data_IF_554785928255
#
_entry.id   IF_554785928255
#
_cell.length_a   1.000
_cell.length_b   1.000
_cell.length_c   1.000
_cell.angle_alpha   90.00
_cell.angle_beta   90.00
_cell.angle_gamma   90.00
#
_symmetry.space_group_name_H-M   'P 1'
#
loop_
_entity.id
_entity.type
_entity.pdbx_description
1 polymer ?
#
# COMPACT_ATOMS: atom_id res chain seq x y z
N UNK A 1 25.13 -27.06 -16.96
CA UNK A 1 24.06 -26.17 -16.43
C UNK A 1 22.47 -26.75 -15.61
N UNK A 2 22.34 -26.29 -14.43
CA UNK A 2 21.66 -26.64 -13.70
C UNK A 2 20.34 -25.65 -13.59
N UNK A 3 19.13 -25.85 -14.53
CA UNK A 3 18.37 -24.91 -14.24
C UNK A 3 17.47 -24.70 -12.60
N UNK A 4 17.82 -23.67 -12.24
CA UNK A 4 17.29 -22.87 -11.14
C UNK A 4 15.53 -23.16 -11.39
N UNK A 5 14.48 -24.33 -10.62
CA UNK A 5 13.32 -23.87 -10.75
C UNK A 5 12.84 -22.33 -9.64
N UNK A 6 12.21 -21.82 -10.47
CA UNK A 6 11.50 -20.57 -9.29
C UNK A 6 10.71 -21.10 -9.07
N UNK A 7 10.38 -21.25 -7.40
CA UNK A 7 9.48 -22.09 -6.56
C UNK A 7 8.17 -20.83 -6.41
N UNK A 8 7.22 -21.00 -7.35
CA UNK A 8 5.98 -20.62 -6.73
C UNK A 8 4.84 -21.02 -5.99
N UNK A 9 5.22 -20.21 -4.66
CA UNK A 9 4.19 -20.79 -3.54
C UNK A 9 3.02 -20.05 -4.08
N UNK A 10 2.32 -21.74 -4.44
CA UNK A 10 0.96 -22.01 -4.67
C UNK A 10 0.04 -21.12 -3.32
N UNK A 11 -0.51 -20.27 -3.21
CA UNK A 11 -1.49 -19.76 -2.59
C UNK A 11 -3.05 -20.71 -2.62
N UNK A 12 -3.24 -21.58 -1.76
CA UNK A 12 -4.84 -22.35 -1.45
C UNK A 12 -5.82 -21.61 -1.98
N UNK A 13 -6.22 -21.34 -3.47
CA UNK A 13 -7.58 -20.61 -3.47
C UNK A 13 -8.68 -21.92 -2.67
N UNK A 14 -10.39 -21.16 -2.41
CA UNK A 14 -11.32 -21.44 -1.98
C UNK A 14 -11.62 -22.51 -2.97
N UNK A 15 -12.05 -23.70 -2.55
CA UNK A 15 -13.03 -24.59 -3.28
C UNK A 15 -14.18 -24.28 -4.35
N UNK A 16 -13.26 -24.45 -5.98
CA UNK A 16 -14.25 -24.08 -6.83
C UNK A 16 -14.24 -22.43 -7.88
N UNK A 17 -12.96 -21.73 -7.21
CA UNK A 17 -12.21 -21.04 -7.83
C UNK A 17 -11.31 -21.86 -9.48
N UNK A 18 -11.19 -21.39 -10.22
CA UNK A 18 -10.06 -21.50 -11.21
C UNK A 18 -8.95 -20.95 -10.70
N UNK A 19 -8.00 -21.35 -11.46
CA UNK A 19 -6.29 -21.27 -10.82
C UNK A 19 -6.15 -20.11 -11.47
N UNK A 20 -6.26 -18.52 -10.98
CA UNK A 20 -5.97 -17.23 -11.25
C UNK A 20 -4.32 -17.32 -11.34
N UNK A 21 -3.61 -17.11 -12.00
CA UNK A 21 -2.47 -16.70 -12.33
C UNK A 21 -2.55 -14.87 -12.03
N UNK A 22 -2.17 -14.83 -10.76
CA UNK A 22 -2.06 -13.08 -10.43
C UNK A 22 -1.64 -12.07 -11.21
N UNK A 23 -0.24 -12.85 -11.87
CA UNK A 23 0.32 -12.11 -12.83
C UNK A 23 -0.78 -11.56 -14.22
N UNK A 24 -1.81 -12.46 -14.54
CA UNK A 24 -2.75 -11.91 -15.70
C UNK A 24 -3.85 -11.01 -15.59
N UNK A 25 -3.66 -10.56 -14.00
CA UNK A 25 -4.87 -9.91 -13.63
C UNK A 25 -4.99 -8.52 -13.87
N UNK A 26 -3.89 -7.91 -14.49
CA UNK A 26 -3.60 -6.61 -15.14
C UNK A 26 -3.95 -6.65 -16.74
N UNK A 27 -3.89 -8.02 -17.26
CA UNK A 27 -4.20 -7.82 -18.76
C UNK A 27 -5.70 -8.20 -18.90
N UNK A 28 -6.01 -9.12 -17.85
CA UNK A 28 -7.54 -9.21 -17.65
C UNK A 28 -8.58 -7.87 -17.63
N UNK A 29 -7.92 -6.89 -16.65
CA UNK A 29 -8.47 -5.38 -16.77
C UNK A 29 -7.96 -4.44 -18.08
N UNK A 30 -6.62 -4.63 -18.54
CA UNK A 30 -6.81 -4.47 -20.12
C UNK A 30 -7.35 -4.48 -21.17
N UNK A 31 -8.03 -5.67 -21.13
CA UNK A 31 -9.34 -6.60 -22.36
C UNK A 31 -10.42 -5.72 -21.59
N UNK A 32 -10.65 -5.82 -20.82
CA UNK A 32 -12.08 -5.06 -20.10
C UNK A 32 -12.02 -3.72 -20.98
N UNK A 33 -10.90 -3.28 -20.49
CA UNK A 33 -10.84 -1.68 -20.83
C UNK A 33 -10.97 -1.47 -22.69
N UNK A 34 -10.26 -2.15 -23.24
CA UNK A 34 -10.31 -2.60 -24.60
C UNK A 34 -11.51 -2.42 -25.19
N UNK A 35 -12.75 -3.40 -24.14
CA UNK A 35 -14.11 -3.76 -24.90
C UNK A 35 -14.99 -2.03 -24.39
N UNK A 36 -15.00 -2.04 -23.54
CA UNK A 36 -15.50 -0.55 -22.49
C UNK A 36 -15.31 1.07 -23.16
N UNK A 37 -13.72 0.79 -23.88
CA UNK A 37 -13.94 2.00 -24.23
C UNK A 37 -13.38 3.43 -23.21
N UNK A 38 -13.38 3.59 -22.14
CA UNK A 38 -12.94 4.28 -20.84
C UNK A 38 -12.73 5.33 -21.66
N UNK A 39 -12.47 6.95 -21.38
CA UNK A 39 -12.24 8.00 -21.92
C UNK A 39 -10.84 7.80 -20.64
N UNK A 40 -10.55 7.18 -19.60
CA UNK A 40 -9.68 7.39 -18.66
C UNK A 40 -9.42 6.29 -18.15
N UNK A 41 -8.20 5.71 -17.93
CA UNK A 41 -8.02 4.42 -16.94
C UNK A 41 -7.33 4.99 -15.96
N UNK A 42 -7.75 4.16 -14.84
CA UNK A 42 -6.57 4.48 -13.38
C UNK A 42 -6.39 2.73 -13.10
N UNK A 43 -5.24 2.25 -12.85
CA UNK A 43 -4.90 1.20 -12.28
C UNK A 43 -3.62 1.57 -11.35
N UNK A 44 -3.91 0.68 -9.94
CA UNK A 44 -2.83 0.95 -8.63
C UNK A 44 -2.19 -0.04 -8.22
N UNK A 45 -0.93 -0.38 -8.09
CA UNK A 45 -0.22 -1.26 -7.74
C UNK A 45 0.69 -0.75 -6.79
N UNK A 46 1.50 -1.85 -5.95
CA UNK A 46 2.25 -1.94 -5.51
C UNK A 46 4.04 -1.27 -5.89
N UNK A 47 4.88 -0.85 -5.05
CA UNK A 47 5.82 -0.34 -5.36
C UNK A 47 6.77 -1.07 -6.12
N UNK A 48 6.71 -2.57 -5.55
CA UNK A 48 7.10 -3.76 -6.23
C UNK A 48 7.62 -3.65 -7.64
N UNK A 49 6.21 -3.65 -8.35
CA UNK A 49 5.89 -3.82 -9.88
C UNK A 49 6.87 -3.35 -10.74
N UNK A 50 7.50 -1.79 -10.24
CA UNK A 50 8.34 -1.09 -10.72
C UNK A 50 10.08 -1.23 -11.01
N UNK A 51 10.20 -2.41 -9.82
CA UNK A 51 11.26 -2.88 -8.84
C UNK A 51 11.66 -3.94 -9.97
N UNK A 52 13.41 -3.95 -9.89
CA UNK A 52 14.35 -5.07 -9.96
C UNK A 52 13.63 -6.04 -11.51
N UNK A 53 13.32 -7.19 -11.28
CA UNK A 53 12.98 -8.01 -12.41
C UNK A 53 11.32 -7.68 -13.17
N UNK A 54 10.52 -7.28 -12.61
CA UNK A 54 8.78 -6.66 -12.90
C UNK A 54 9.16 -5.50 -13.87
N UNK A 55 10.13 -5.25 -14.51
CA UNK A 55 10.68 -4.13 -15.21
C UNK A 55 9.79 -4.05 -16.94
N UNK A 56 10.00 -5.67 -17.28
CA UNK A 56 9.89 -6.17 -18.29
C UNK A 56 8.07 -5.80 -18.06
N UNK A 57 7.17 -6.52 -17.02
CA UNK A 57 5.83 -6.92 -17.04
C UNK A 57 5.07 -5.58 -16.99
N UNK A 58 6.04 -4.32 -16.52
CA UNK A 58 5.44 -2.54 -16.65
C UNK A 58 5.53 -2.25 -18.13
N UNK A 59 6.53 -2.88 -18.71
CA UNK A 59 6.73 -2.14 -19.93
C UNK A 59 6.14 -3.14 -21.23
N UNK A 60 5.45 -4.93 -20.58
CA UNK A 60 4.65 -5.07 -21.42
C UNK A 60 3.13 -4.22 -21.16
N UNK A 61 2.89 -4.13 -19.98
CA UNK A 61 1.31 -3.54 -19.83
C UNK A 61 1.20 -2.00 -20.60
N UNK A 62 2.28 -1.04 -20.70
CA UNK A 62 2.38 0.22 -21.40
C UNK A 62 2.21 -0.31 -22.78
N UNK A 63 2.85 -1.17 -23.25
CA UNK A 63 2.67 -1.71 -24.70
C UNK A 63 1.47 -2.32 -25.06
N UNK A 64 0.64 -3.04 -24.19
CA UNK A 64 -0.64 -3.35 -24.32
C UNK A 64 -1.80 -2.29 -24.14
N UNK A 65 -1.67 -1.08 -23.31
CA UNK A 65 -2.39 0.03 -23.47
C UNK A 65 -1.96 0.93 -24.74
N UNK A 66 -0.58 0.65 -25.12
CA UNK A 66 -0.66 2.03 -26.47
C UNK A 66 -0.99 1.06 -27.87
N UNK A 67 -1.46 -0.18 -27.45
CA UNK A 67 -1.79 -0.86 -28.84
C UNK A 67 -3.27 -0.48 -28.83
N UNK A 68 -4.04 -0.63 -27.81
CA UNK A 68 -5.55 -0.49 -27.62
C UNK A 68 -6.06 1.26 -27.37
N UNK A 69 -5.40 2.03 -28.17
CA UNK A 69 -5.45 3.38 -28.09
C UNK A 69 -5.08 4.23 -26.67
N UNK A 70 -4.50 4.14 -25.92
CA UNK A 70 -4.04 5.04 -24.95
C UNK A 70 -2.84 5.30 -24.76
N UNK A 71 -2.55 6.44 -23.84
CA UNK A 71 -1.25 7.18 -23.49
C UNK A 71 -1.64 6.79 -22.46
N UNK A 72 -0.13 6.45 -21.63
CA UNK A 72 0.00 5.84 -20.11
C UNK A 72 1.28 6.75 -19.86
N UNK A 73 0.63 6.95 -18.58
CA UNK A 73 2.11 7.88 -17.54
C UNK A 73 1.67 6.91 -16.15
N UNK A 74 3.02 7.03 -15.26
CA UNK A 74 3.35 6.25 -14.04
C UNK A 74 3.73 7.29 -13.59
N UNK A 75 3.25 6.97 -12.15
CA UNK A 75 3.40 8.05 -11.20
C UNK A 75 4.00 6.87 -9.88
N UNK A 76 5.35 7.05 -9.05
CA UNK A 76 4.94 6.62 -7.82
C UNK A 76 4.80 7.93 -6.57
N UNK A 77 4.01 7.57 -5.88
CA UNK A 77 3.42 8.26 -4.85
C UNK A 77 3.32 7.99 -3.62
N UNK A 78 3.99 8.84 -2.51
CA UNK A 78 3.89 8.66 -0.75
C UNK A 78 2.82 9.14 -0.39
N UNK A 79 1.89 8.54 -0.08
CA UNK A 79 0.32 9.15 0.61
C UNK A 79 0.75 9.92 2.09
N UNK A 80 2.30 9.98 2.47
CA UNK A 80 2.22 10.92 3.45
C UNK A 80 2.65 12.38 2.88
N UNK A 81 3.27 12.58 1.63
CA UNK A 81 3.20 13.81 0.86
C UNK A 81 1.58 14.68 0.29
N UNK A 82 0.19 13.65 0.81
CA UNK A 82 -0.51 13.41 -0.02
C UNK A 82 -1.80 14.17 1.40
N UNK A 83 -1.25 14.56 2.84
CA UNK A 83 -2.37 14.48 3.81
C UNK A 83 -3.03 12.86 4.73
N UNK A 84 -2.41 12.27 3.98
CA UNK A 84 -2.41 10.71 4.56
C UNK A 84 -1.34 10.73 5.93
N UNK A 85 -1.54 10.39 7.15
CA UNK A 85 -0.61 10.29 8.02
C UNK A 85 -0.08 8.59 8.18
N UNK A 86 0.38 8.61 7.05
CA UNK A 86 1.71 7.26 6.35
C UNK A 86 2.20 7.28 5.23
N UNK A 87 3.11 6.70 6.16
CA UNK A 87 4.64 6.34 4.88
C UNK A 87 3.52 5.35 4.04
N UNK A 88 3.09 5.37 2.98
CA UNK A 88 2.64 3.97 1.86
C UNK A 88 2.78 4.60 -0.12
N UNK A 89 3.96 3.97 0.05
CA UNK A 89 4.09 4.34 -1.67
C UNK A 89 2.92 3.43 -2.58
N UNK A 90 2.69 4.35 -3.38
CA UNK A 90 1.84 3.09 -4.28
C UNK A 90 2.01 3.67 -5.70
N UNK A 91 1.94 2.82 -7.11
CA UNK A 91 2.41 3.04 -8.38
C UNK A 91 0.76 3.38 -8.76
N UNK A 92 1.09 4.29 -9.52
CA UNK A 92 -0.69 4.64 -10.46
C UNK A 92 0.06 4.48 -11.49
N UNK A 93 -0.73 4.15 -11.94
CA UNK A 93 -0.68 3.59 -13.99
C UNK A 93 -2.22 4.37 -14.36
N UNK A 94 -1.71 5.95 -14.92
CA UNK A 94 -2.83 6.94 -15.57
C UNK A 94 -2.91 6.86 -17.17
N UNK A 95 -4.02 6.65 -17.84
CA UNK A 95 -4.08 6.45 -19.35
C UNK A 95 -5.49 7.10 -19.62
N UNK A 96 -5.16 7.87 -20.63
CA UNK A 96 -5.98 8.78 -21.04
C UNK A 96 -5.96 8.22 -23.14
N UNK A 97 -7.43 7.91 -23.23
CA UNK A 97 -7.09 7.80 -24.85
C UNK A 97 -6.95 8.62 -26.02
N UNK A 98 -6.28 8.11 -26.54
CA UNK A 98 -5.53 9.00 -27.83
C UNK A 98 -6.40 9.93 -28.18
N UNK A 99 -7.71 9.10 -28.83
CA UNK A 99 -8.65 10.48 -29.61
C UNK A 99 -8.78 11.58 -28.79
N UNK A 100 -8.85 11.65 -27.85
CA UNK A 100 -9.29 12.66 -26.42
C UNK A 100 -8.07 13.94 -26.83
N UNK A 101 -7.19 13.98 -27.13
CA UNK A 101 -5.65 14.97 -27.60
C UNK A 101 -5.81 15.94 -26.30
N UNK A 102 -5.52 14.87 -25.40
CA UNK A 102 -5.49 15.36 -23.86
C UNK A 102 -3.95 15.41 -23.42
N UNK A 103 -3.56 16.63 -22.76
CA UNK A 103 -1.97 16.86 -22.58
C UNK A 103 -1.62 16.23 -21.52
N UNK A 104 -0.26 15.25 -21.58
CA UNK A 104 0.25 14.82 -19.83
C UNK A 104 -0.17 15.46 -18.54
N UNK A 105 -0.42 14.22 -17.80
CA UNK A 105 -0.72 14.97 -16.47
C UNK A 105 0.29 15.02 -15.67
N UNK A 106 0.29 16.12 -14.64
CA UNK A 106 1.43 16.54 -13.41
C UNK A 106 0.89 15.92 -12.24
N UNK A 107 1.31 15.26 -11.85
CA UNK A 107 0.93 14.61 -10.37
C UNK A 107 2.08 15.20 -9.11
N UNK A 108 2.01 16.50 -8.42
CA UNK A 108 3.01 17.38 -6.91
C UNK A 108 1.89 17.14 -5.82
N UNK A 109 2.69 17.08 -4.73
CA UNK A 109 1.86 16.81 -3.71
C UNK A 109 3.02 16.99 -2.69
N UNK A 110 2.70 18.09 -1.77
CA UNK A 110 3.90 18.57 -1.09
C UNK A 110 3.52 18.84 0.73
N UNK A 111 2.22 18.03 0.81
CA UNK A 111 1.67 18.41 2.18
C UNK A 111 2.67 17.62 3.34
N UNK A 112 2.19 18.67 4.33
CA UNK A 112 2.97 18.61 5.04
C UNK A 112 2.91 17.30 6.54
N UNK A 113 3.81 16.23 6.56
CA UNK A 113 3.59 15.01 7.10
C UNK A 113 2.91 15.46 8.32
N UNK A 114 2.16 14.65 8.82
CA UNK A 114 1.10 14.06 9.24
C UNK A 114 1.89 13.31 10.62
N UNK A 115 2.36 13.19 12.40
CA UNK A 115 3.07 11.92 13.00
C UNK A 115 1.61 12.18 13.96
N UNK A 116 2.02 10.85 14.30
CA UNK A 116 1.50 9.84 14.87
C UNK A 116 0.76 10.53 15.96
N UNK A 117 1.67 11.48 16.96
CA UNK A 117 1.41 12.19 17.86
C UNK A 117 0.23 13.25 18.14
N UNK A 118 -0.18 13.24 16.98
CA UNK A 118 -1.32 14.47 16.56
C UNK A 118 -2.89 13.42 16.43
N UNK A 119 -2.73 12.68 16.73
CA UNK A 119 -3.99 11.54 16.45
C UNK A 119 -4.08 10.42 17.59
N UNK A 120 -2.45 9.81 17.81
CA UNK A 120 -2.90 9.06 19.24
C UNK A 120 -4.26 8.86 19.52
N UNK A 121 -4.70 7.39 19.82
CA UNK A 121 -5.32 7.27 20.78
C UNK A 121 -5.30 6.76 21.48
N UNK A 122 -5.63 7.10 22.88
CA UNK A 122 -5.42 6.43 24.56
C UNK A 122 -5.26 4.91 24.69
N UNK A 123 -6.80 4.38 23.76
CA UNK A 123 -6.56 2.80 23.60
C UNK A 123 -5.65 2.54 22.79
N UNK A 124 -5.39 1.43 23.47
CA UNK A 124 -4.92 0.34 22.47
C UNK A 124 -4.49 -1.28 22.87
N UNK A 125 -4.65 -2.30 22.12
CA UNK A 125 -4.09 -3.76 22.54
C UNK A 125 -2.95 -3.51 22.97
N UNK A 126 -3.23 -4.06 24.12
CA UNK A 126 -2.13 -4.71 26.11
C UNK A 126 -1.97 -5.99 25.06
N UNK A 127 -0.62 -5.90 25.03
CA UNK A 127 0.49 -7.29 24.63
C UNK A 127 0.29 -7.96 25.90
N UNK A 128 0.41 -9.41 25.81
CA UNK A 128 0.73 -10.43 26.85
C UNK A 128 2.03 -10.46 27.22
N UNK A 129 2.28 -9.91 28.31
CA UNK A 129 3.97 -10.28 29.36
C UNK A 129 4.62 -11.16 29.43
N UNK A 130 3.86 -12.04 29.15
CA UNK A 130 4.77 -13.32 28.73
C UNK A 130 5.27 -13.87 27.35
N UNK A 131 4.94 -12.90 26.34
CA UNK A 131 5.41 -13.30 25.49
C UNK A 131 6.36 -12.69 25.07
N UNK A 132 7.16 -13.29 23.81
CA UNK A 132 8.84 -12.87 23.83
C UNK A 132 8.44 -11.92 22.97
N UNK A 133 7.55 -10.99 22.52
CA UNK A 133 7.31 -10.07 21.63
C UNK A 133 7.49 -8.89 22.72
N UNK A 134 6.56 -8.92 23.85
CA UNK A 134 6.82 -7.94 25.04
C UNK A 134 8.09 -7.89 25.66
N UNK A 135 8.80 -8.97 25.92
CA UNK A 135 10.45 -9.41 26.24
C UNK A 135 11.47 -8.42 25.38
N UNK A 136 10.92 -8.67 24.44
CA UNK A 136 11.62 -8.06 23.19
C UNK A 136 11.18 -6.46 22.99
N UNK A 137 10.09 -6.02 23.07
CA UNK A 137 10.00 -4.49 23.22
C UNK A 137 10.25 -3.79 24.06
N UNK A 138 10.56 -4.73 25.55
CA UNK A 138 11.21 -3.70 26.24
C UNK A 138 12.58 -3.49 26.04
N UNK A 139 13.22 -4.48 25.23
CA UNK A 139 14.94 -3.95 24.81
C UNK A 139 15.06 -3.04 23.91
N UNK A 140 13.64 -2.40 23.38
CA UNK A 140 14.03 -1.50 22.44
C UNK A 140 14.54 -0.12 22.70
N UNK A 141 15.23 0.36 21.87
CA UNK A 141 15.74 1.72 21.62
C UNK A 141 15.51 2.83 20.97
N UNK A 142 15.54 3.89 20.64
CA UNK A 142 15.11 4.99 19.77
C UNK A 142 15.90 4.58 18.58
N UNK A 143 16.95 4.25 18.27
CA UNK A 143 17.18 3.92 16.53
C UNK A 143 16.47 2.77 16.04
N UNK A 144 15.77 1.91 17.06
CA UNK A 144 15.06 0.62 16.13
C UNK A 144 14.24 0.87 15.82
N UNK A 145 13.66 0.70 14.15
CA UNK A 145 12.46 0.98 13.73
C UNK A 145 11.29 -0.13 13.54
N UNK A 146 11.66 -1.29 13.82
CA UNK A 146 11.01 -2.36 14.02
C UNK A 146 11.66 -3.26 15.18
N UNK A 147 10.62 -4.49 15.51
CA UNK A 147 11.12 -5.38 16.47
C UNK A 147 12.22 -6.04 15.93
N UNK A 148 12.75 -6.36 14.82
CA UNK A 148 13.62 -6.92 14.02
C UNK A 148 14.74 -6.28 14.45
N UNK A 149 15.21 -4.65 14.39
CA UNK A 149 16.22 -4.25 14.20
C UNK A 149 16.51 -4.80 16.11
N UNK A 150 15.37 -4.49 16.83
CA UNK A 150 15.83 -4.97 18.51
C UNK A 150 16.12 -5.88 18.32
N UNK A 151 15.38 -7.35 17.96
CA UNK A 151 16.47 -9.00 17.96
C UNK A 151 17.52 -8.36 17.31
N UNK A 152 18.10 -8.41 16.43
CA UNK A 152 19.05 -8.05 15.65
C UNK A 152 19.92 -7.44 16.10
N UNK A 153 19.97 -6.30 17.00
CA UNK A 153 20.90 -5.89 18.13
C UNK A 153 21.19 -6.67 19.28
N UNK A 154 20.32 -7.54 20.22
CA UNK A 154 20.37 -7.99 21.40
C UNK A 154 20.55 -9.65 21.50
N UNK A 155 19.83 -10.10 20.15
CA UNK A 155 19.98 -11.55 20.06
C UNK A 155 20.57 -11.99 19.04
N UNK A 156 21.66 -10.90 18.26
CA UNK A 156 22.47 -11.83 17.14
C UNK A 156 21.97 -12.60 16.22
N UNK A 157 20.22 -12.36 16.35
CA UNK A 157 19.50 -13.01 15.53
C UNK A 157 19.20 -12.30 13.70
N UNK A 158 18.84 -13.31 12.80
CA UNK A 158 18.35 -13.44 12.16
C UNK A 158 16.58 -13.31 12.22
N UNK A 159 15.99 -12.30 12.10
CA UNK A 159 14.19 -12.63 12.17
C UNK A 159 14.11 -12.47 10.16
N UNK A 160 13.29 -13.71 10.27
CA UNK A 160 12.88 -13.82 9.08
C UNK A 160 11.65 -13.33 8.61
N UNK A 161 11.76 -12.08 7.48
CA UNK A 161 10.84 -12.11 6.84
C UNK A 161 9.73 -10.90 7.29
N UNK A 162 9.08 -10.87 8.22
CA UNK A 162 8.26 -9.97 9.03
C UNK A 162 8.28 -9.42 9.69
N UNK A 163 8.84 -8.33 10.25
CA UNK A 163 8.96 -7.36 11.63
C UNK A 163 8.14 -6.74 12.00
N UNK A 164 7.11 -6.73 13.16
CA UNK A 164 6.46 -5.67 13.23
C UNK A 164 6.95 -4.59 13.33
N UNK A 165 6.64 -2.95 12.70
CA UNK A 165 7.12 -2.15 12.78
C UNK A 165 6.99 -1.42 14.01
N UNK A 166 7.92 -0.74 14.74
CA UNK A 166 7.00 0.44 15.45
C UNK A 166 6.49 1.69 14.99
N UNK A 167 5.48 1.77 15.89
CA UNK A 167 4.74 3.58 15.68
C UNK A 167 5.55 4.57 16.49
N UNK A 168 6.05 5.57 16.11
CA UNK A 168 6.62 6.59 17.26
C UNK A 168 6.04 7.32 17.15
N UNK A 169 6.02 8.27 18.41
CA UNK A 169 5.16 9.52 18.35
C UNK A 169 5.20 10.45 17.39
N UNK A 170 6.71 10.64 17.16
CA UNK A 170 6.88 11.71 16.62
C UNK A 170 7.71 11.60 14.91
N UNK A 171 7.52 10.40 14.40
CA UNK A 171 7.38 9.78 13.08
C UNK A 171 5.89 9.72 12.20
N UNK A 172 5.96 9.55 11.15
CA UNK A 172 4.61 9.18 10.40
C UNK A 172 4.88 7.70 10.25
N UNK A 173 3.61 7.06 10.84
CA UNK A 173 3.03 5.79 10.70
C UNK A 173 3.74 5.50 9.88
N UNK A 174 4.38 4.05 9.59
CA UNK A 174 4.46 2.59 8.79
C UNK A 174 3.16 2.84 7.33
N UNK A 175 3.50 1.78 6.45
CA UNK A 175 2.06 1.13 6.34
C UNK A 175 1.59 0.07 6.84
N UNK A 176 0.07 0.09 6.99
CA UNK A 176 -0.77 -0.81 7.70
C UNK A 176 -0.94 -1.86 6.55
N UNK A 177 -0.68 -3.16 7.13
CA UNK A 177 -0.32 -4.45 5.79
C UNK A 177 -1.68 -5.28 6.13
N UNK A 178 -2.46 -6.37 5.63
CA UNK A 178 -3.70 -6.87 5.78
C UNK A 178 -2.78 -7.81 7.23
N UNK A 179 -2.12 -8.22 7.08
CA UNK A 179 -1.58 -9.44 8.31
C UNK A 179 -0.06 -8.93 9.12
N UNK A 180 0.36 -7.88 8.88
CA UNK A 180 1.02 -6.97 9.93
C UNK A 180 0.67 -6.45 10.93
N UNK A 181 1.22 -6.92 12.52
CA UNK A 181 0.65 -5.66 13.35
C UNK A 181 1.83 -4.79 13.28
N UNK A 182 1.69 -3.40 13.89
CA UNK A 182 2.25 -2.44 13.99
C UNK A 182 2.08 -2.23 15.60
N UNK A 183 3.48 -1.95 15.95
CA UNK A 183 3.51 -1.96 17.82
C UNK A 183 3.52 -0.44 18.15
N UNK A 184 3.09 -0.20 19.00
CA UNK A 184 3.61 1.12 19.33
C UNK A 184 4.71 1.11 20.45
N UNK A 185 5.49 2.10 20.11
CA UNK A 185 6.57 2.45 20.72
C UNK A 185 6.98 2.75 22.26
N UNK A 186 5.55 3.63 22.39
CA UNK A 186 5.46 4.22 23.70
C UNK A 186 4.81 3.66 25.01
N UNK A 187 3.85 2.74 24.52
CA UNK A 187 3.61 2.26 25.27
C UNK A 187 3.34 0.27 24.95
N UNK A 188 3.08 -0.49 25.85
CA UNK A 188 3.03 -2.09 25.57
C UNK A 188 2.32 -2.56 25.01
N UNK A 189 1.57 -1.89 23.69
CA UNK A 189 0.72 -2.56 22.85
C UNK A 189 1.16 -2.03 21.36
N UNK A 190 -0.31 -2.43 20.81
CA UNK A 190 -0.55 -2.54 19.18
C UNK A 190 -1.33 -1.23 18.52
N UNK A 191 -1.65 -0.96 17.71
CA UNK A 191 -2.23 0.35 17.26
C UNK A 191 -3.92 -0.39 17.85
N UNK A 192 -4.88 0.82 18.09
CA UNK A 192 -6.10 0.74 18.00
C UNK A 192 -6.54 0.21 16.70
N UNK A 193 -8.30 -0.03 16.41
CA UNK A 193 -9.04 0.51 15.49
C UNK A 193 -8.89 1.72 14.82
N UNK A 194 -9.13 2.45 16.00
CA UNK A 194 -9.30 3.86 15.66
C UNK A 194 -8.28 4.18 15.25
N UNK A 195 -6.68 4.08 15.31
CA UNK A 195 -5.84 4.46 15.13
C UNK A 195 -5.42 3.95 13.83
N UNK A 196 -5.93 2.70 13.27
CA UNK A 196 -5.50 1.93 12.02
C UNK A 196 -6.45 2.91 10.87
N UNK A 197 -8.05 2.87 11.52
CA UNK A 197 -8.39 3.52 10.27
C UNK A 197 -8.28 5.38 10.05
N UNK A 198 -7.55 6.00 11.48
CA UNK A 198 -6.80 7.41 10.83
C UNK A 198 -5.45 7.37 10.27
N UNK A 199 -5.10 6.13 10.49
CA UNK A 199 -3.65 6.31 9.94
C UNK A 199 -3.79 5.76 8.05
N UNK A 200 -4.93 5.38 7.69
CA UNK A 200 -5.80 4.64 6.38
C UNK A 200 -6.03 5.95 5.75
N UNK A 201 -6.85 7.13 6.52
CA UNK A 201 -7.63 8.05 6.34
C UNK A 201 -8.89 7.89 5.76
N UNK A 202 -9.22 6.13 6.57
CA UNK A 202 -11.00 6.10 6.18
C UNK A 202 -11.65 6.67 7.31
N UNK A 203 -12.92 6.87 7.16
CA UNK A 203 -14.01 7.86 7.89
C UNK A 203 -14.04 7.01 8.96
N UNK A 204 -14.17 7.50 9.69
CA UNK A 204 -14.66 7.38 11.43
C UNK A 204 -15.92 6.02 11.82
N UNK A 205 -16.36 6.82 10.91
CA UNK A 205 -17.98 5.78 11.06
C UNK A 205 -18.33 5.15 9.90
N UNK A 206 -16.81 4.34 9.20
CA UNK A 206 -16.82 3.27 7.88
C UNK A 206 -16.94 2.20 9.08
N UNK A 207 -18.08 1.70 8.02
CA UNK A 207 -19.06 0.20 8.79
C UNK A 207 -17.38 -0.88 8.02
N UNK A 208 -16.96 -1.92 8.51
CA UNK A 208 -16.13 -2.58 8.46
C UNK A 208 -17.41 -4.10 8.07
N UNK A 209 -18.36 -3.83 8.19
CA UNK A 209 -19.17 -5.00 8.24
C UNK A 209 -18.75 -6.53 8.75
N UNK A 210 -18.17 -6.22 10.01
CA UNK A 210 -17.67 -7.09 10.83
C UNK A 210 -16.03 -8.18 10.36
N UNK A 211 -15.64 -7.13 9.37
CA UNK A 211 -14.76 -7.62 9.01
C UNK A 211 -13.29 -7.11 9.87
N UNK A 212 -12.33 -7.15 9.89
CA UNK A 212 -11.08 -6.98 10.38
C UNK A 212 -10.48 -5.45 10.04
N UNK A 213 -10.57 -4.22 10.86
CA UNK A 213 -10.17 -3.61 10.65
C UNK A 213 -8.94 -2.74 9.93
N UNK A 214 -7.81 -4.09 10.31
CA UNK A 214 -6.62 -4.24 10.08
C UNK A 214 -6.61 -5.12 8.43
N UNK A 215 -7.10 -6.05 8.58
CA UNK A 215 -7.13 -6.83 7.19
C UNK A 215 -7.54 -5.19 6.14
N UNK A 216 -9.47 -5.13 6.27
CA UNK A 216 -9.39 -3.98 5.27
C UNK A 216 -8.89 -2.70 5.38
N UNK A 217 -8.08 -1.96 5.93
CA UNK A 217 -7.17 -0.94 6.02
C UNK A 217 -6.01 -1.76 4.99
N UNK A 218 -5.39 -2.58 5.68
CA UNK A 218 -4.47 -2.98 4.80
C UNK A 218 -4.31 -3.49 3.27
N UNK A 219 -5.39 -3.69 3.22
CA UNK A 219 -5.68 -4.06 1.44
C UNK A 219 -5.94 -3.14 0.97
N UNK A 220 -6.21 -1.99 1.24
CA UNK A 220 -7.23 -0.97 0.50
C UNK A 220 -6.23 0.41 0.07
N UNK A 221 -6.00 1.15 -0.88
CA UNK A 221 -5.47 2.74 -0.94
C UNK A 221 -6.53 3.36 -0.10
N UNK A 222 -5.29 4.53 0.73
CA UNK A 222 -5.61 5.20 1.63
C UNK A 222 -7.00 6.03 0.71
N UNK A 223 -8.30 6.22 1.38
CA UNK A 223 -9.42 7.58 0.22
C UNK A 223 -9.01 8.64 0.52
N UNK A 224 -8.15 9.27 0.88
CA UNK A 224 -7.09 10.61 0.97
C UNK A 224 -6.69 10.74 -0.36
N UNK A 225 -5.96 9.66 -0.17
CA UNK A 225 -4.59 9.78 -1.63
C UNK A 225 -5.32 9.24 -2.55
N UNK A 226 -6.42 8.58 -2.97
CA UNK A 226 -7.55 8.20 -4.26
C UNK A 226 -8.15 9.77 -4.42
N UNK A 227 -8.81 9.91 -3.55
CA UNK A 227 -9.36 11.31 -3.73
C UNK A 227 -8.41 12.23 -4.42
N UNK A 228 -7.40 12.59 -4.26
CA UNK A 228 -6.36 13.87 -4.48
C UNK A 228 -5.71 13.21 -5.98
N UNK A 229 -5.69 12.07 -6.52
CA UNK A 229 -5.60 11.61 -7.76
C UNK A 229 -6.54 11.49 -8.45
N UNK A 230 -8.10 11.41 -7.92
CA UNK A 230 -8.81 11.84 -8.74
C UNK A 230 -9.49 13.30 -9.07
N UNK A 231 -9.18 13.95 -8.23
CA UNK A 231 -9.16 15.79 -8.25
C UNK A 231 -8.15 16.44 -9.27
N UNK A 232 -7.26 15.43 -9.27
CA UNK A 232 -6.59 15.69 -10.50
C UNK A 232 -6.39 15.32 -11.55
N UNK A 233 -7.20 14.09 -11.82
CA UNK A 233 -7.66 13.79 -13.24
C UNK A 233 -8.67 14.54 -13.57
N UNK A 234 -9.62 15.20 -12.51
CA UNK A 234 -10.62 15.73 -13.26
C UNK A 234 -10.54 16.83 -13.57
N UNK A 235 -9.35 17.65 -12.83
CA UNK A 235 -8.86 19.47 -13.26
C UNK A 235 -8.24 19.10 -14.59
N UNK A 236 -7.05 18.41 -14.62
CA UNK A 236 -5.96 18.38 -15.82
C UNK A 236 -6.87 17.42 -17.38
N UNK A 237 -7.83 16.64 -16.48
CA UNK A 237 -8.49 15.47 -17.80
C UNK A 237 -10.06 16.03 -17.88
N UNK A 238 -10.64 15.39 -16.90
CA UNK A 238 -12.09 15.50 -17.10
C UNK A 238 -12.80 16.62 -17.63
N UNK A 239 -12.12 17.97 -16.63
CA UNK A 239 -13.11 19.28 -17.05
C UNK A 239 -12.69 19.56 -18.49
N UNK A 240 -11.80 19.00 -19.19
CA UNK A 240 -11.66 19.22 -20.63
C UNK A 240 -12.06 18.52 -21.75
N UNK A 241 -13.18 18.41 -21.48
CA UNK A 241 -13.74 16.70 -22.29
C UNK A 241 -15.07 17.25 -22.29
#
# INVERSE_FOLDING_TARGET
MKEKKTGEKKKKFREGQEKQILSDLFFDFIDIAERLKPKIIVAENVKGIIAGNAKGYVNAIIKRLDEIGYNTQIFLLNAATMGVPQRRERVFFLARRKDLHLEPISLSFNEKPIYYKEFVDKKYKKMNEDTMTYKRWLKRINKDSSLGDTVKRTENGKLSGFTSNYCKLNEVPHTITAGGQIIRFDVPGTLSDKDITTIQSFPQDYDYNGQSVQYVCGMSVPPLMMAKVAEQIKIQWLDKL
#
